data_IF_638105736218
#
_entry.id   IF_638105736218
#
_cell.length_a   1.000
_cell.length_b   1.000
_cell.length_c   1.000
_cell.angle_alpha   90.00
_cell.angle_beta   90.00
_cell.angle_gamma   90.00
#
_symmetry.space_group_name_H-M   'P 1'
#
loop_
_entity.id
_entity.type
_entity.pdbx_description
1 polymer ?
#
# COMPACT_ATOMS: atom_id res chain seq x y z
N UNK A 1 -4.05 -14.53 8.94
CA UNK A 1 -3.27 -14.46 7.90
C UNK A 1 -3.82 -14.17 6.91
N UNK A 2 -2.77 -12.72 6.36
CA UNK A 2 -2.80 -11.21 5.24
C UNK A 2 -3.44 -11.63 3.85
N UNK A 3 -4.65 -11.51 3.53
CA UNK A 3 -5.01 -12.31 2.31
C UNK A 3 -5.43 -10.84 1.73
N UNK A 4 -6.01 -10.02 2.13
CA UNK A 4 -6.62 -8.57 1.32
C UNK A 4 -6.04 -7.91 1.88
N UNK A 5 -5.28 -6.27 1.04
CA UNK A 5 -4.23 -5.63 1.18
C UNK A 5 -4.81 -4.23 0.49
N UNK A 6 -5.20 -3.32 0.97
CA UNK A 6 -5.20 -1.96 0.60
C UNK A 6 -3.96 -1.46 0.49
N UNK A 7 -3.88 -0.56 -0.78
CA UNK A 7 -2.73 0.34 -1.44
C UNK A 7 -3.20 1.54 -1.49
N UNK A 8 -2.93 2.49 -0.89
CA UNK A 8 -3.64 3.84 -0.94
C UNK A 8 -2.66 4.43 -1.70
N UNK A 9 -3.00 5.31 -2.77
CA UNK A 9 -1.96 5.72 -4.04
C UNK A 9 -1.52 4.77 -4.87
N UNK A 10 -1.39 5.36 -5.68
CA UNK A 10 -0.99 4.45 -7.38
C UNK A 10 0.35 5.01 -8.48
N UNK A 11 1.11 6.05 -7.04
CA UNK A 11 2.34 6.46 -7.70
C UNK A 11 3.34 5.43 -7.95
N UNK A 12 4.55 6.07 -8.28
CA UNK A 12 5.58 4.58 -8.72
C UNK A 12 5.84 3.69 -7.34
N UNK A 13 5.76 4.51 -6.47
CA UNK A 13 5.95 3.28 -5.07
C UNK A 13 5.07 2.47 -4.46
N UNK A 14 3.12 2.95 -5.00
CA UNK A 14 1.86 2.07 -4.53
C UNK A 14 2.17 1.20 -5.96
N UNK A 15 2.61 1.79 -6.95
CA UNK A 15 2.55 0.63 -7.79
C UNK A 15 3.34 -0.95 -7.84
N UNK A 16 4.77 -0.26 -7.29
CA UNK A 16 5.48 -1.55 -7.19
C UNK A 16 4.83 -2.17 -6.32
N UNK A 17 4.19 -1.89 -5.05
CA UNK A 17 3.90 -3.04 -3.94
C UNK A 17 2.97 -3.37 -4.52
N UNK A 18 1.66 -2.52 -5.09
CA UNK A 18 0.55 -3.40 -5.97
C UNK A 18 1.12 -4.90 -6.76
N UNK A 19 2.18 -4.48 -7.59
CA UNK A 19 2.71 -6.33 -8.20
C UNK A 19 3.27 -6.63 -7.54
N UNK A 20 3.96 -6.89 -7.08
CA UNK A 20 4.34 -7.64 -5.47
C UNK A 20 3.80 -8.27 -4.84
N UNK A 21 2.69 -7.49 -4.29
CA UNK A 21 1.73 -8.06 -3.79
C UNK A 21 0.84 -8.87 -4.42
N UNK A 22 0.48 -9.02 -5.47
CA UNK A 22 -0.25 -9.96 -6.93
C UNK A 22 0.83 -11.24 -7.06
N UNK A 23 1.92 -10.57 -6.96
CA UNK A 23 2.98 -12.32 -7.58
C UNK A 23 3.07 -12.73 -6.03
N UNK A 24 2.45 -12.44 -4.61
CA UNK A 24 2.43 -12.89 -3.79
C UNK A 24 1.00 -13.71 -3.55
N UNK A 25 0.52 -14.06 -4.35
CA UNK A 25 -1.55 -14.03 -5.08
C UNK A 25 -2.15 -13.32 -3.70
N UNK A 26 -2.10 -12.51 -3.44
CA UNK A 26 -2.67 -11.31 -2.13
C UNK A 26 -3.96 -10.67 -2.87
N UNK A 27 -4.80 -10.83 -2.92
CA UNK A 27 -5.89 -9.62 -3.05
C UNK A 27 -5.70 -8.24 -2.78
N UNK A 28 -6.09 -7.66 -4.01
CA UNK A 28 -5.09 -5.86 -3.89
C UNK A 28 -6.29 -4.95 -3.97
N UNK A 29 -6.31 -4.09 -3.34
CA UNK A 29 -7.92 -2.95 -3.54
C UNK A 29 -6.84 -1.65 -3.62
N UNK A 30 -6.78 -0.92 -4.51
CA UNK A 30 -5.74 0.38 -4.77
C UNK A 30 -7.07 0.89 -4.89
N UNK A 31 -6.46 2.13 -4.04
CA UNK A 31 -7.37 3.50 -3.94
C UNK A 31 -6.23 4.57 -4.69
N UNK A 32 -7.31 5.76 -5.41
CA UNK A 32 -6.55 6.73 -5.70
C UNK A 32 -7.71 7.35 -6.10
N UNK A 33 -7.42 8.73 -5.86
CA UNK A 33 -8.72 9.93 -5.98
C UNK A 33 -9.13 9.88 -7.54
N UNK A 34 -7.94 9.50 -8.75
CA UNK A 34 -8.17 10.51 -9.99
C UNK A 34 -8.48 8.51 -11.16
N UNK A 35 -9.50 8.40 -11.36
CA UNK A 35 -9.79 7.14 -11.96
C UNK A 35 -9.23 7.18 -13.01
N UNK A 36 -8.37 8.04 -14.06
CA UNK A 36 -7.84 8.38 -14.88
C UNK A 36 -6.54 7.56 -14.96
N UNK A 37 -6.06 7.37 -13.45
CA UNK A 37 -4.72 6.74 -13.42
C UNK A 37 -4.90 4.72 -13.43
N UNK A 38 -6.02 4.15 -13.40
CA UNK A 38 -6.37 2.87 -13.38
C UNK A 38 -5.77 2.03 -14.95
N UNK A 39 -6.14 3.20 -15.48
CA UNK A 39 -5.76 2.57 -16.74
C UNK A 39 -4.47 2.65 -17.08
N UNK A 40 -3.76 3.85 -16.44
CA UNK A 40 -2.15 3.39 -16.05
C UNK A 40 -1.34 2.46 -15.00
N UNK A 41 -2.04 2.16 -14.04
CA UNK A 41 -1.26 0.99 -13.16
C UNK A 41 -2.02 -0.14 -14.06
N UNK A 42 -3.07 -0.66 -14.89
CA UNK A 42 -3.12 -2.17 -15.29
C UNK A 42 -1.90 -2.06 -16.30
N UNK A 43 -1.77 -1.03 -17.18
CA UNK A 43 -0.66 -0.86 -18.25
C UNK A 43 0.92 -1.64 -17.20
N UNK A 44 1.31 -0.98 -16.02
CA UNK A 44 2.47 -0.94 -15.25
C UNK A 44 2.41 -2.21 -14.92
N UNK A 45 1.12 -3.03 -14.37
CA UNK A 45 1.31 -4.13 -13.63
C UNK A 45 1.52 -5.30 -15.01
N UNK A 46 0.96 -5.33 -16.50
CA UNK A 46 1.19 -5.65 -17.33
C UNK A 46 2.68 -5.88 -17.71
N UNK A 47 3.40 -4.65 -17.63
CA UNK A 47 4.93 -3.96 -18.12
C UNK A 47 5.39 -4.91 -17.50
N UNK A 48 5.62 -5.12 -16.02
CA UNK A 48 6.49 -5.52 -14.63
C UNK A 48 6.25 -6.96 -14.38
N UNK A 49 5.41 -7.58 -14.89
CA UNK A 49 4.92 -8.96 -14.46
C UNK A 49 5.57 -9.93 -15.35
N UNK A 50 6.58 -9.85 -16.48
CA UNK A 50 7.24 -10.83 -17.15
C UNK A 50 8.62 -10.75 -16.01
N UNK A 51 9.12 -9.71 -15.71
CA UNK A 51 10.59 -9.77 -14.72
C UNK A 51 10.16 -10.73 -13.47
N UNK A 52 8.85 -9.72 -12.64
CA UNK A 52 8.54 -10.87 -11.23
C UNK A 52 8.28 -12.01 -11.39
N UNK A 53 7.27 -12.28 -12.94
CA UNK A 53 7.09 -13.82 -12.62
C UNK A 53 8.27 -14.72 -12.50
N UNK A 54 9.39 -14.03 -13.06
CA UNK A 54 10.55 -15.13 -13.28
C UNK A 54 11.15 -14.73 -11.87
N UNK A 55 11.12 -13.85 -10.82
CA UNK A 55 11.95 -13.51 -9.84
C UNK A 55 10.95 -14.72 -8.94
N UNK A 56 9.83 -14.68 -8.99
CA UNK A 56 8.99 -15.49 -7.71
C UNK A 56 8.31 -16.59 -8.51
N UNK A 57 8.89 -17.02 -9.53
CA UNK A 57 8.78 -18.10 -10.16
C UNK A 57 6.89 -18.22 -10.35
N UNK A 58 6.23 -17.92 -11.11
CA UNK A 58 5.19 -17.61 -10.82
C UNK A 58 4.77 -17.54 -12.33
N UNK A 59 3.71 -18.55 -13.01
CA UNK A 59 3.07 -18.73 -14.67
C UNK A 59 2.46 -17.88 -14.97
N UNK A 60 1.55 -17.36 -14.10
CA UNK A 60 0.08 -16.34 -15.20
C UNK A 60 0.02 -15.31 -13.47
N UNK A 61 -0.12 -13.85 -14.75
CA UNK A 61 -0.91 -12.43 -13.50
C UNK A 61 -2.41 -13.09 -13.59
N UNK A 62 -2.50 -12.97 -11.94
CA UNK A 62 -3.79 -13.09 -11.51
C UNK A 62 -4.96 -11.63 -11.51
N UNK A 63 -5.00 -10.80 -12.69
CA UNK A 63 -5.28 -9.57 -12.12
C UNK A 63 -7.25 -9.55 -12.00
N UNK A 64 -7.83 -10.99 -11.98
CA UNK A 64 -8.59 -11.05 -11.01
C UNK A 64 -9.02 -10.84 -9.56
N UNK A 65 -7.69 -10.87 -8.94
CA UNK A 65 -7.00 -10.63 -7.31
C UNK A 65 -6.66 -8.74 -7.43
N UNK A 66 -6.56 -8.11 -8.51
CA UNK A 66 -6.64 -6.56 -8.67
C UNK A 66 -8.06 -5.80 -8.59
N UNK A 67 -8.19 -4.66 -7.70
CA UNK A 67 -9.21 -3.79 -7.96
C UNK A 67 -8.93 -2.60 -7.93
N UNK A 68 -9.16 -1.60 -8.44
CA UNK A 68 -9.26 -0.46 -8.13
C UNK A 68 -10.51 0.62 -8.00
N UNK A 69 -10.14 1.34 -7.24
CA UNK A 69 -11.42 2.25 -6.68
C UNK A 69 -11.20 3.42 -6.40
N UNK A 70 -12.23 4.37 -6.65
CA UNK A 70 -12.16 5.72 -5.74
C UNK A 70 -12.43 6.28 -4.42
N UNK A 71 -12.96 5.56 -3.62
CA UNK A 71 -13.70 5.48 -2.66
C UNK A 71 -12.64 4.94 -1.89
N UNK A 72 -12.03 5.81 -0.39
CA UNK A 72 -10.80 5.19 0.34
C UNK A 72 -11.87 4.57 1.38
N UNK A 73 -13.06 4.39 1.44
CA UNK A 73 -13.67 3.64 2.69
C UNK A 73 -13.90 2.24 1.86
N UNK A 74 -13.82 2.08 0.64
CA UNK A 74 -13.72 0.39 0.10
C UNK A 74 -12.41 -0.15 -0.02
N UNK A 75 -11.71 0.71 -0.73
CA UNK A 75 -10.54 0.03 0.04
C UNK A 75 -10.40 -0.26 1.62
N UNK A 76 -10.39 0.59 2.36
CA UNK A 76 -10.15 0.00 3.64
C UNK A 76 -11.27 -0.81 4.59
N UNK A 77 -12.39 -1.38 3.87
CA UNK A 77 -13.29 -2.20 4.27
C UNK A 77 -13.30 -3.64 5.25
N UNK A 78 -12.67 -4.27 3.96
CA UNK A 78 -12.20 -5.56 4.28
C UNK A 78 -10.46 -5.99 4.12
N UNK A 79 -9.90 -4.86 4.35
CA UNK A 79 -8.28 -5.03 4.42
C UNK A 79 -7.77 -5.48 5.42
N UNK A 80 -6.83 -6.61 5.28
CA UNK A 80 -6.36 -7.34 6.39
C UNK A 80 -5.09 -6.24 6.90
N UNK A 81 -4.21 -5.69 6.08
CA UNK A 81 -3.37 -4.99 5.61
C UNK A 81 -3.55 -3.51 4.74
N UNK A 82 -2.75 -2.56 5.39
CA UNK A 82 -2.75 -1.13 4.40
C UNK A 82 -1.53 -0.66 4.31
N UNK A 83 -1.05 -0.51 3.09
CA UNK A 83 0.08 0.13 2.82
C UNK A 83 -0.24 1.54 2.00
N UNK A 84 0.10 2.77 2.72
CA UNK A 84 0.10 4.08 2.52
C UNK A 84 1.27 4.53 1.46
N UNK A 85 0.76 4.90 0.00
CA UNK A 85 2.23 5.45 -0.85
C UNK A 85 1.64 6.64 -1.23
N UNK A 86 0.87 7.51 -0.21
CA UNK A 86 0.73 9.13 -1.09
C UNK A 86 2.33 9.72 -0.97
N UNK A 87 2.21 10.74 -1.57
CA UNK A 87 2.70 11.84 -1.86
C UNK A 87 3.73 12.52 -0.04
N UNK A 88 5.06 12.50 -0.25
CA UNK A 88 5.70 12.94 1.06
C UNK A 88 5.61 14.37 1.67
N UNK A 89 4.21 14.61 2.45
CA UNK A 89 4.06 15.80 2.70
C UNK A 89 3.13 15.47 3.80
N UNK A 90 3.54 16.17 5.42
CA UNK A 90 3.22 15.80 6.77
C UNK A 90 1.82 16.02 6.76
N UNK A 91 1.29 17.33 5.99
CA UNK A 91 -0.21 17.74 6.48
C UNK A 91 -1.01 16.60 5.79
N UNK A 92 -0.79 15.98 4.23
CA UNK A 92 -1.59 15.25 3.61
C UNK A 92 -1.39 13.83 4.54
N UNK A 93 0.01 13.16 4.39
CA UNK A 93 -0.27 11.92 5.48
C UNK A 93 -0.65 12.00 6.29
N UNK A 94 -0.83 13.19 7.44
CA UNK A 94 -1.34 13.04 8.85
C UNK A 94 -2.84 12.72 8.55
N UNK A 95 -3.60 13.51 7.77
CA UNK A 95 -5.05 13.92 7.47
C UNK A 95 -5.43 11.97 6.87
N UNK A 96 -4.71 11.64 5.97
CA UNK A 96 -4.52 10.29 5.43
C UNK A 96 -4.87 9.11 6.68
N UNK A 97 -3.91 9.10 7.49
CA UNK A 97 -3.86 8.32 8.61
C UNK A 97 -4.85 8.40 9.60
N UNK A 98 -5.36 9.71 9.68
CA UNK A 98 -6.79 9.79 10.33
C UNK A 98 -7.92 9.37 9.99
N UNK A 99 -8.13 9.57 8.58
CA UNK A 99 -9.14 8.94 7.78
C UNK A 99 -9.11 7.04 8.23
N UNK A 100 -7.94 6.20 7.86
CA UNK A 100 -7.45 5.16 7.78
C UNK A 100 -7.40 4.91 8.95
N UNK A 101 -7.51 5.41 10.04
CA UNK A 101 -7.04 4.76 11.46
C UNK A 101 -9.07 4.84 11.97
N UNK A 102 -9.35 5.69 11.37
CA UNK A 102 -10.90 5.86 11.85
C UNK A 102 -12.15 4.86 11.17
N UNK A 103 -11.65 4.44 9.76
CA UNK A 103 -12.19 3.37 9.05
C UNK A 103 -11.75 2.33 8.97
N UNK A 104 -10.88 2.03 9.25
CA UNK A 104 -10.34 0.52 9.22
C UNK A 104 -10.57 -0.52 10.34
N UNK A 105 -10.45 -1.60 10.31
CA UNK A 105 -10.86 -2.36 11.69
C UNK A 105 -9.71 -1.84 12.16
N UNK A 106 -10.03 -2.29 13.67
CA UNK A 106 -8.76 -2.22 14.89
C UNK A 106 -7.42 -2.78 14.82
N UNK A 107 -8.02 -4.07 14.21
CA UNK A 107 -6.64 -5.40 14.37
C UNK A 107 -5.92 -4.76 13.00
N UNK A 108 -6.17 -3.89 12.18
CA UNK A 108 -5.44 -4.06 11.12
C UNK A 108 -4.01 -3.40 11.15
N UNK A 109 -2.89 -3.96 10.42
CA UNK A 109 -1.71 -3.28 10.50
C UNK A 109 -1.66 -1.98 9.31
N UNK A 110 -1.47 -0.66 9.78
CA UNK A 110 -1.14 0.64 8.95
C UNK A 110 -0.19 0.84 8.53
N UNK A 111 0.68 0.69 7.28
CA UNK A 111 2.30 0.90 7.09
C UNK A 111 2.54 2.51 6.28
N UNK A 112 2.98 2.75 5.96
CA UNK A 112 3.30 3.95 5.31
C UNK A 112 5.10 3.94 4.76
N UNK A 113 4.88 4.11 3.14
CA UNK A 113 5.96 4.11 2.28
C UNK A 113 6.99 5.59 2.55
N UNK A 114 6.50 6.18 3.31
CA UNK A 114 7.49 7.41 3.67
C UNK A 114 9.02 7.03 3.96
N UNK A 115 9.55 7.83 3.68
CA UNK A 115 11.17 8.02 3.73
C UNK A 115 11.75 9.16 4.23
N UNK A 116 11.24 9.96 4.56
CA UNK A 116 12.04 10.83 5.59
C UNK A 116 11.17 11.39 6.93
N UNK A 117 9.39 11.29 7.09
CA UNK A 117 8.68 12.29 7.65
C UNK A 117 8.94 10.90 8.83
N UNK A 118 9.20 11.60 10.06
CA UNK A 118 8.94 11.12 11.22
C UNK A 118 7.42 10.08 12.06
N UNK A 119 7.45 8.88 11.81
CA UNK A 119 6.45 7.91 12.09
C UNK A 119 5.61 8.49 12.66
N UNK A 120 6.30 9.26 14.45
CA UNK A 120 5.37 9.78 15.05
C UNK A 120 4.25 11.12 14.89
N UNK A 121 4.95 12.06 13.98
CA UNK A 121 4.40 12.68 13.63
C UNK A 121 3.40 12.52 12.23
N UNK A 122 3.72 11.43 11.30
CA UNK A 122 2.57 11.16 10.64
C UNK A 122 1.42 10.40 11.20
N UNK A 123 1.64 9.92 12.08
CA UNK A 123 0.77 8.83 12.58
C UNK A 123 0.14 9.53 14.11
N UNK A 124 0.25 10.65 14.65
CA UNK A 124 -0.47 11.55 15.36
C UNK A 124 -1.71 11.90 15.63
N UNK A 125 -2.60 11.58 14.70
CA UNK A 125 -4.13 11.27 14.18
C UNK A 125 -4.83 10.48 14.14
N UNK A 126 -3.82 9.43 14.04
CA UNK A 126 -4.15 7.88 13.91
C UNK A 126 -4.83 7.19 15.07
N UNK A 127 -6.15 6.94 15.17
CA UNK A 127 -7.09 6.41 16.74
C UNK A 127 -6.12 5.49 16.78
N UNK A 128 -5.52 4.23 16.23
CA UNK A 128 -4.87 3.36 16.81
C UNK A 128 -3.21 3.22 16.25
N UNK A 129 -2.59 4.06 16.71
CA UNK A 129 -0.97 4.41 16.36
C UNK A 129 -0.20 3.10 16.59
N UNK A 130 -0.67 2.08 18.11
CA UNK A 130 0.04 1.25 17.89
C UNK A 130 0.23 0.01 16.87
N UNK A 131 -0.45 0.06 15.90
CA UNK A 131 -0.60 -0.41 15.07
C UNK A 131 -0.15 -0.36 13.70
N UNK A 132 0.53 1.16 13.65
CA UNK A 132 1.20 1.87 12.67
C UNK A 132 2.61 1.49 12.65
N UNK A 133 2.75 1.42 11.16
CA UNK A 133 4.54 1.41 10.78
C UNK A 133 4.70 2.14 9.61
N UNK A 134 6.10 2.54 9.47
CA UNK A 134 6.68 3.23 8.43
C UNK A 134 7.40 1.43 7.92
N UNK A 135 7.36 1.51 6.58
CA UNK A 135 7.57 0.08 5.90
C UNK A 135 8.29 0.43 4.61
N UNK A 136 9.46 1.23 4.53
CA UNK A 136 10.26 2.15 3.45
C UNK A 136 10.91 0.93 2.62
N UNK A 137 10.05 0.70 1.36
CA UNK A 137 10.84 -0.33 0.49
C UNK A 137 11.88 0.41 -0.45
N UNK A 138 12.89 -0.40 -1.07
CA UNK A 138 13.83 -0.08 -1.64
C UNK A 138 13.39 -0.18 -2.98
N UNK A 139 13.36 0.68 -4.28
CA UNK A 139 13.11 0.85 -5.47
C UNK A 139 13.77 0.36 -6.50
N UNK A 140 13.28 -0.72 -7.71
CA UNK A 140 12.22 -0.99 -7.46
C UNK A 140 11.62 -2.03 -6.88
N UNK A 141 10.27 -1.51 -6.02
CA UNK A 141 9.28 -2.14 -4.96
C UNK A 141 8.84 -3.76 -5.62
N UNK A 142 8.78 -4.45 -6.65
CA UNK A 142 8.45 -5.29 -7.08
C UNK A 142 9.59 -6.11 -7.35
N UNK A 143 10.77 -6.16 -7.37
CA UNK A 143 12.03 -6.70 -7.34
C UNK A 143 12.78 -6.66 -6.27
N UNK A 144 13.24 -5.68 -5.51
CA UNK A 144 13.82 -5.47 -3.76
C UNK A 144 13.29 -6.31 -3.10
N UNK A 145 13.96 -6.88 -2.22
CA UNK A 145 13.29 -7.66 -1.45
C UNK A 145 13.50 -6.57 0.28
N UNK A 146 13.89 -5.57 -0.12
CA UNK A 146 14.75 -4.38 1.31
C UNK A 146 13.52 -4.11 1.67
N UNK A 147 13.30 -3.39 2.93
CA UNK A 147 12.14 -3.21 3.47
C UNK A 147 12.78 -2.63 4.81
N UNK A 148 12.92 -1.50 4.97
CA UNK A 148 13.46 -0.24 6.50
C UNK A 148 12.24 -0.46 7.24
N UNK A 149 12.00 -0.96 8.28
CA UNK A 149 10.74 -1.10 9.21
C UNK A 149 11.25 0.07 10.69
N UNK A 150 10.27 1.13 10.59
CA UNK A 150 10.91 2.09 11.44
C UNK A 150 9.28 2.52 12.27
N UNK A 151 9.04 2.13 13.47
CA UNK A 151 8.65 2.10 14.41
C UNK A 151 8.26 3.49 15.20
N UNK A 152 6.83 3.99 14.70
CA UNK A 152 6.39 5.06 15.99
C UNK A 152 6.82 4.49 17.51
N UNK A 153 6.19 6.21 18.42
CA UNK A 153 6.57 6.16 19.46
C UNK A 153 5.66 5.33 20.43
N UNK A 154 4.09 4.88 19.70
CA UNK A 154 3.12 4.19 20.22
C UNK A 154 3.10 2.47 19.70
N UNK A 155 4.48 2.40 18.53
CA UNK A 155 4.18 1.18 18.27
C UNK A 155 4.53 -0.08 19.26
#
# INVERSE_FOLDING_TARGET
>A
MIKKIAVIGTGVIGSGWIVRFLAHNKKVIAYDKDIRLKKKIIKEIKRTWPYVRKLFNKKKLKLKNFKYVTSINEALKDADFIQECAPENYKLKTNLMEIIGKNSKSNVIISSSSSGLLPSKIYSKCKNPSRTIVAHPFNPVYMLPGVEIVPGKKT
#
